data_IF_489787019487
#
_entry.id   IF_489787019487
#
_cell.length_a   1.000
_cell.length_b   1.000
_cell.length_c   1.000
_cell.angle_alpha   90.00
_cell.angle_beta   90.00
_cell.angle_gamma   90.00
#
_symmetry.space_group_name_H-M   'P 1'
#
loop_
_entity.id
_entity.type
_entity.pdbx_description
1 polymer ?
#
# COMPACT_ATOMS: atom_id res chain seq x y z
N UNK A 1 -8.89 23.34 -6.83
CA UNK A 1 -7.92 23.10 -5.55
C UNK A 1 -7.95 21.72 -5.87
N UNK A 2 -8.42 20.49 -7.00
CA UNK A 2 -8.00 19.03 -5.54
C UNK A 2 -6.82 18.83 -7.02
N UNK A 3 -6.54 19.29 -8.04
CA UNK A 3 -5.57 19.19 -8.26
C UNK A 3 -4.08 18.70 -8.23
N UNK A 4 -4.08 20.08 -7.19
CA UNK A 4 -3.16 20.09 -6.93
C UNK A 4 -2.51 19.27 -5.38
N UNK A 5 -3.60 18.91 -5.02
CA UNK A 5 -3.55 17.81 -3.60
C UNK A 5 -3.44 16.30 -4.65
N UNK A 6 -4.20 16.08 -5.23
CA UNK A 6 -4.01 15.05 -6.49
C UNK A 6 -2.56 14.51 -7.04
N UNK A 7 -1.62 15.73 -7.20
CA UNK A 7 -0.15 15.74 -8.11
C UNK A 7 0.51 15.57 -6.44
N UNK A 8 0.18 16.11 -5.68
CA UNK A 8 1.27 15.98 -3.96
C UNK A 8 0.90 14.53 -3.59
N UNK A 9 0.21 13.96 -3.88
CA UNK A 9 -0.71 12.76 -2.91
C UNK A 9 -0.21 11.62 -3.94
N UNK A 10 -0.23 11.79 -5.18
CA UNK A 10 0.33 10.83 -6.25
C UNK A 10 1.89 10.85 -6.34
N UNK A 11 2.99 11.56 -6.04
CA UNK A 11 4.01 11.72 -5.71
C UNK A 11 4.61 11.50 -4.52
N UNK A 12 3.90 11.64 -3.12
CA UNK A 12 3.83 11.00 -2.31
C UNK A 12 3.40 9.45 -2.07
N UNK A 13 2.89 8.93 -2.87
CA UNK A 13 2.75 7.59 -2.71
C UNK A 13 3.47 6.70 -4.00
N UNK A 14 4.56 7.46 -4.95
CA UNK A 14 5.49 7.19 -5.85
C UNK A 14 6.80 6.72 -4.76
N UNK A 15 6.56 8.03 -3.75
CA UNK A 15 8.06 7.84 -2.86
C UNK A 15 7.62 6.70 -1.45
N UNK A 16 6.76 6.57 -1.42
CA UNK A 16 6.28 5.50 -0.08
C UNK A 16 6.91 4.07 -0.82
N UNK A 17 6.47 4.45 -2.24
CA UNK A 17 6.62 2.74 -2.84
C UNK A 17 7.91 2.37 -2.99
N UNK A 18 8.30 3.38 -3.49
CA UNK A 18 9.42 3.34 -4.25
C UNK A 18 10.74 3.26 -2.59
N UNK A 19 10.93 3.59 -2.00
CA UNK A 19 11.81 3.75 -0.67
C UNK A 19 11.39 2.55 0.07
N UNK A 20 10.14 1.87 -0.04
CA UNK A 20 9.46 0.76 0.58
C UNK A 20 9.99 0.05 1.94
N UNK A 21 10.05 1.61 2.88
CA UNK A 21 10.06 1.82 4.60
C UNK A 21 9.27 1.12 4.89
N UNK A 22 8.85 0.23 5.58
CA UNK A 22 7.56 -0.75 6.42
C UNK A 22 7.11 -0.06 7.12
N UNK A 23 7.39 1.27 7.75
CA UNK A 23 6.51 1.95 8.09
C UNK A 23 5.57 2.84 7.74
N UNK A 24 6.56 3.77 7.14
CA UNK A 24 5.81 4.51 5.90
C UNK A 24 4.48 3.59 4.62
N UNK A 25 4.79 2.28 4.28
CA UNK A 25 3.81 1.45 3.75
C UNK A 25 2.73 1.62 4.68
N UNK A 26 3.07 0.81 5.78
CA UNK A 26 2.01 0.96 6.49
C UNK A 26 1.20 1.94 7.27
N UNK A 27 1.56 2.88 7.32
CA UNK A 27 0.82 4.75 7.52
C UNK A 27 0.20 4.52 5.68
N UNK A 28 0.94 4.81 4.84
CA UNK A 28 0.15 5.00 3.96
C UNK A 28 -1.38 3.65 3.35
N UNK A 29 -0.82 2.67 3.34
CA UNK A 29 -2.14 1.02 3.17
C UNK A 29 -2.80 1.52 4.15
N UNK A 30 -2.86 1.83 5.38
CA UNK A 30 -3.80 2.29 6.49
C UNK A 30 -4.78 3.00 6.13
N UNK A 31 -4.21 4.45 5.45
CA UNK A 31 -5.19 5.55 5.23
C UNK A 31 -5.97 5.50 3.86
N UNK A 32 -7.07 6.21 4.17
CA UNK A 32 -8.00 6.57 3.39
C UNK A 32 -7.78 6.71 2.00
N UNK A 33 -6.22 7.09 1.96
CA UNK A 33 -5.92 7.05 0.39
C UNK A 33 -5.30 5.71 -0.12
N UNK A 34 -4.74 5.42 0.51
CA UNK A 34 -3.76 3.88 0.47
C UNK A 34 -4.70 2.53 0.52
N UNK A 35 -5.44 2.70 1.28
CA UNK A 35 -5.87 1.05 1.60
C UNK A 35 -6.76 0.32 0.47
N UNK A 36 -6.46 1.11 -0.59
CA UNK A 36 -7.28 0.01 -1.67
C UNK A 36 -6.08 0.25 -2.89
N UNK A 37 -5.00 0.76 -2.72
CA UNK A 37 -3.67 0.79 -3.00
C UNK A 37 -3.02 -0.44 -3.15
N UNK A 38 -3.38 -1.73 -4.14
CA UNK A 38 -2.53 -3.04 -4.38
C UNK A 38 -1.37 -2.91 -4.15
N UNK A 39 -0.92 -2.06 -5.04
CA UNK A 39 0.60 -2.05 -5.42
C UNK A 39 1.49 -1.81 -4.20
N UNK A 40 0.95 -0.62 -3.44
CA UNK A 40 1.50 -0.30 -1.99
C UNK A 40 1.10 -1.54 -1.03
N UNK A 41 0.15 -2.46 -1.27
CA UNK A 41 -0.14 -3.60 -0.41
C UNK A 41 1.33 -4.58 -0.79
N UNK A 42 1.28 -4.67 -1.95
CA UNK A 42 2.15 -5.93 -2.78
C UNK A 42 3.93 -5.39 -2.18
N UNK A 43 3.97 -4.45 -2.33
CA UNK A 43 5.47 -3.79 -1.60
C UNK A 43 5.43 -3.97 -0.29
N UNK A 44 4.48 -3.75 0.38
CA UNK A 44 4.64 -4.32 2.07
C UNK A 44 4.49 -5.76 2.31
N UNK A 45 4.27 -6.17 1.58
CA UNK A 45 4.12 -8.01 1.80
C UNK A 45 5.58 -7.94 1.77
N UNK A 46 6.07 -7.77 0.65
CA UNK A 46 7.78 -7.96 0.12
C UNK A 46 8.66 -7.83 1.08
N UNK A 47 7.97 -6.53 1.78
CA UNK A 47 8.99 -5.75 2.61
C UNK A 47 9.05 -6.43 3.96
N UNK A 48 8.22 -6.88 4.40
CA UNK A 48 7.88 -8.08 5.41
C UNK A 48 8.59 -9.13 5.99
N UNK A 49 9.21 -9.35 7.03
CA UNK A 49 10.23 -10.17 7.55
C UNK A 49 9.14 -11.78 7.12
N UNK A 50 9.74 -13.07 6.98
CA UNK A 50 8.71 -14.18 7.05
C UNK A 50 8.72 -14.30 8.96
N UNK A 51 7.54 -14.80 8.81
CA UNK A 51 6.85 -15.00 10.45
C UNK A 51 6.42 -13.78 10.91
N UNK A 52 6.37 -12.36 10.01
CA UNK A 52 6.55 -11.24 11.16
C UNK A 52 4.79 -11.20 10.89
N UNK A 53 3.82 -11.18 12.04
CA UNK A 53 2.43 -10.87 12.50
C UNK A 53 1.66 -10.62 11.46
N UNK A 54 2.00 -9.52 10.76
CA UNK A 54 0.90 -8.47 10.06
C UNK A 54 1.08 -9.19 8.25
N UNK A 55 1.70 -10.25 8.10
CA UNK A 55 1.95 -10.47 6.35
C UNK A 55 0.64 -11.51 6.63
N UNK A 56 -0.18 -11.87 7.40
CA UNK A 56 -1.91 -12.35 7.61
C UNK A 56 -2.50 -11.37 6.80
N UNK A 57 -2.52 -10.38 7.67
CA UNK A 57 -3.54 -9.39 7.33
C UNK A 57 -3.41 -8.86 5.95
N UNK A 58 -1.60 -8.62 5.50
CA UNK A 58 -1.23 -7.95 3.98
C UNK A 58 -1.69 -8.89 3.23
N UNK A 59 -1.57 -9.90 2.96
CA UNK A 59 -1.87 -10.64 2.35
C UNK A 59 -3.59 -10.95 2.14
N UNK A 60 -4.22 -11.24 3.36
CA UNK A 60 -5.88 -11.25 3.37
C UNK A 60 -6.15 -9.96 2.44
N UNK A 61 -5.65 -8.30 2.50
CA UNK A 61 -6.34 -7.51 1.66
C UNK A 61 -5.83 -7.45 0.31
N UNK A 62 -4.22 -7.96 0.11
CA UNK A 62 -4.08 -8.28 -1.31
C UNK A 62 -5.17 -9.35 -1.81
N UNK A 63 -5.43 -10.25 -1.75
CA UNK A 63 -6.57 -11.12 -2.01
C UNK A 63 -8.44 -10.51 -2.06
N UNK A 64 -8.52 -9.61 -0.98
CA UNK A 64 -9.42 -8.70 -1.36
C UNK A 64 -9.81 -7.72 -2.68
N UNK A 65 -8.17 -7.74 -2.66
CA UNK A 65 -8.43 -6.32 -4.01
C UNK A 65 -8.74 -6.93 -5.04
N UNK A 66 -7.22 -7.62 -5.04
CA UNK A 66 -7.26 -8.85 -6.26
C UNK A 66 -8.52 -9.25 -6.79
N UNK A 67 -9.86 -9.82 -6.13
CA UNK A 67 -10.86 -10.17 -6.35
C UNK A 67 -11.95 -9.04 -6.86
N UNK A 68 -11.68 -7.59 -6.48
CA UNK A 68 -12.24 -6.43 -6.34
C UNK A 68 -12.06 -5.97 -8.05
N UNK A 69 -10.83 -6.24 -8.11
CA UNK A 69 -9.94 -5.84 -9.29
C UNK A 69 -10.20 -6.88 -10.14
N UNK A 70 -10.53 -8.17 -10.06
CA UNK A 70 -10.56 -9.01 -11.33
C UNK A 70 -9.25 -9.59 -12.04
N UNK A 71 -8.26 -9.66 -10.90
CA UNK A 71 -6.84 -10.23 -11.01
C UNK A 71 -6.98 -11.61 -10.69
#
# INVERSE_FOLDING_TARGET
>A
MTEMFEEIREDLRSRVIADGDVGSLRKWTTSAHGRDDLPAWRRLEHRLPPGHPDRAVVGGRIRLLDKRYGI
#
